data_IF_404607173850
#
_entry.id   IF_404607173850
#
_cell.length_a   1.000
_cell.length_b   1.000
_cell.length_c   1.000
_cell.angle_alpha   90.00
_cell.angle_beta   90.00
_cell.angle_gamma   90.00
#
_symmetry.space_group_name_H-M   'P 1'
#
loop_
_entity.id
_entity.type
_entity.pdbx_description
1 polymer ?
#
# COMPACT_ATOMS: atom_id res chain seq x y z
N UNK A 1 2.04 -12.40 14.04
CA UNK A 1 3.30 -12.01 14.55
C UNK A 1 2.88 -10.98 15.51
N UNK A 2 3.42 -10.80 16.80
CA UNK A 2 3.42 -9.57 17.64
C UNK A 2 4.35 -8.32 17.23
N UNK A 3 3.18 -6.96 16.56
CA UNK A 3 3.82 -5.93 16.18
C UNK A 3 4.44 -5.26 17.14
N UNK A 4 5.85 -5.66 17.51
CA UNK A 4 6.37 -4.96 18.47
C UNK A 4 7.27 -3.53 18.25
N UNK A 5 6.08 -2.37 17.48
CA UNK A 5 5.92 -1.56 17.40
C UNK A 5 4.87 -0.49 17.68
N UNK A 6 5.63 0.89 18.17
CA UNK A 6 4.32 1.76 18.22
C UNK A 6 4.54 2.89 17.30
N UNK A 7 3.20 3.05 16.59
CA UNK A 7 3.05 4.36 15.95
C UNK A 7 2.78 5.66 16.38
N UNK A 8 2.88 6.73 15.66
CA UNK A 8 2.20 7.88 16.18
C UNK A 8 1.48 8.12 13.96
N UNK A 9 0.01 8.46 14.16
CA UNK A 9 0.06 8.95 13.00
C UNK A 9 -1.16 10.30 13.07
N UNK A 10 -0.14 11.51 12.12
CA UNK A 10 -0.88 13.39 12.51
C UNK A 10 -1.35 13.14 11.36
N UNK A 11 -2.43 13.80 11.43
CA UNK A 11 -3.45 14.29 10.74
C UNK A 11 -4.56 12.92 10.84
N UNK A 12 -5.49 12.77 10.97
CA UNK A 12 -6.75 12.26 10.93
C UNK A 12 -7.80 12.07 9.62
N UNK A 13 -7.37 12.86 8.65
CA UNK A 13 -8.34 12.76 7.54
C UNK A 13 -8.22 11.69 7.00
N UNK A 14 -8.99 11.32 6.00
CA UNK A 14 -9.40 9.98 4.97
C UNK A 14 -7.95 9.31 4.84
N UNK A 15 -6.79 9.44 4.46
CA UNK A 15 -5.91 9.17 4.57
C UNK A 15 -5.00 8.24 5.77
N UNK A 16 -4.78 9.24 6.63
CA UNK A 16 -4.21 8.93 8.06
C UNK A 16 -4.95 7.89 9.07
N UNK A 17 -6.44 8.50 8.81
CA UNK A 17 -6.99 7.86 9.70
C UNK A 17 -7.08 5.64 8.97
N UNK A 18 -6.96 6.09 7.64
CA UNK A 18 -7.19 4.56 6.88
C UNK A 18 -6.00 4.13 7.55
N UNK A 19 -4.45 4.20 7.39
CA UNK A 19 -3.65 3.78 8.43
C UNK A 19 -3.49 3.86 9.68
N UNK A 20 -4.11 4.30 10.53
CA UNK A 20 -4.05 4.23 11.73
C UNK A 20 -5.10 2.25 12.07
N UNK A 21 -5.92 2.87 11.34
CA UNK A 21 -7.08 2.02 11.66
C UNK A 21 -6.72 0.41 10.96
N UNK A 22 -6.35 0.39 10.37
CA UNK A 22 -5.35 -1.03 9.44
C UNK A 22 -4.00 -1.38 11.05
N UNK A 23 -3.65 -0.07 11.26
CA UNK A 23 -2.26 -0.36 12.25
C UNK A 23 -3.15 -1.50 13.52
N UNK A 24 -3.98 -0.54 14.01
CA UNK A 24 -4.88 -0.97 15.35
C UNK A 24 -5.30 -2.62 14.35
N UNK A 25 -6.30 -2.24 13.73
CA UNK A 25 -6.85 -3.75 13.19
C UNK A 25 -5.89 -5.30 13.21
N UNK A 26 -4.13 -4.43 13.04
CA UNK A 26 -3.53 -5.69 13.08
C UNK A 26 -2.59 -5.82 13.79
N UNK A 27 -3.18 -5.26 15.48
CA UNK A 27 -2.50 -4.90 16.63
C UNK A 27 -1.42 -4.70 17.21
N UNK A 28 -1.21 -3.04 16.47
CA UNK A 28 -0.44 -2.32 16.52
C UNK A 28 -0.73 -1.36 17.42
N UNK A 29 0.12 -0.27 18.27
CA UNK A 29 -0.43 -0.06 19.71
C UNK A 29 -0.15 1.26 18.52
N UNK A 30 -1.08 2.42 18.18
CA UNK A 30 -1.66 3.87 17.59
C UNK A 30 -1.58 4.47 18.47
N UNK A 31 -1.08 5.80 18.09
CA UNK A 31 -1.81 7.22 18.52
C UNK A 31 -1.79 8.08 17.43
N UNK A 32 -3.23 8.50 17.57
CA UNK A 32 -3.49 9.59 16.66
C UNK A 32 -3.57 10.78 17.29
N UNK A 33 -3.27 11.70 16.51
CA UNK A 33 -3.33 12.90 17.07
C UNK A 33 -3.76 14.16 15.72
N UNK A 34 -4.84 15.36 15.83
CA UNK A 34 -5.39 15.85 14.96
C UNK A 34 -5.13 16.96 15.79
N UNK A 35 -5.54 18.29 15.19
CA UNK A 35 -5.39 19.61 15.56
C UNK A 35 -7.10 20.12 15.20
N UNK A 36 -7.82 18.94 15.24
CA UNK A 36 -9.56 19.12 14.61
C UNK A 36 -10.29 18.20 15.88
N UNK A 37 -10.72 18.98 16.31
CA UNK A 37 -11.78 18.15 17.42
C UNK A 37 -12.41 16.93 17.38
N UNK A 38 -13.44 17.80 16.22
CA UNK A 38 -14.12 16.70 15.73
C UNK A 38 -14.14 15.23 14.77
N UNK A 39 -12.44 15.68 13.91
CA UNK A 39 -11.70 14.38 13.86
C UNK A 39 -11.21 13.85 14.49
N UNK A 40 -10.86 14.10 15.92
CA UNK A 40 -10.19 13.12 16.47
C UNK A 40 -11.62 11.89 17.50
N UNK A 41 -12.75 12.65 17.70
CA UNK A 41 -14.47 12.22 18.21
C UNK A 41 -14.40 11.47 17.42
N UNK A 42 -14.22 11.47 16.26
CA UNK A 42 -14.78 10.17 15.16
C UNK A 42 -14.17 9.29 14.63
N UNK A 43 -12.32 9.65 15.05
CA UNK A 43 -11.36 8.69 14.91
C UNK A 43 -11.07 7.78 15.99
N UNK A 44 -11.99 8.50 17.73
CA UNK A 44 -11.34 7.31 18.68
C UNK A 44 -12.57 6.25 18.62
N UNK A 45 -13.57 6.18 17.89
CA UNK A 45 -14.36 4.76 17.85
C UNK A 45 -13.29 3.79 17.26
N UNK A 46 -11.95 3.72 16.27
CA UNK A 46 -11.86 2.86 15.31
C UNK A 46 -9.70 2.84 16.04
N UNK A 47 -9.13 4.04 16.65
CA UNK A 47 -8.46 4.43 16.99
C UNK A 47 -8.55 4.56 18.52
N UNK A 48 -8.15 3.77 19.30
CA UNK A 48 -8.36 4.40 20.73
C UNK A 48 -7.52 5.31 21.42
N UNK A 49 -6.49 5.63 20.90
CA UNK A 49 -5.96 6.39 21.70
C UNK A 49 -5.55 7.58 20.34
N UNK A 50 -6.18 8.81 20.30
CA UNK A 50 -6.59 9.45 19.84
C UNK A 50 -6.18 11.27 20.97
N UNK A 51 -5.51 12.14 19.91
CA UNK A 51 -5.61 13.68 20.79
C UNK A 51 -5.76 14.68 19.81
N UNK A 52 -6.27 15.32 20.25
CA UNK A 52 -6.59 16.79 19.76
C UNK A 52 -4.91 17.85 20.30
N UNK A 53 -4.48 17.50 19.19
CA UNK A 53 -2.99 18.87 19.64
C UNK A 53 -2.48 19.28 18.13
N UNK A 54 -2.21 20.63 18.28
CA UNK A 54 -1.46 20.95 17.45
C UNK A 54 0.23 20.74 17.30
N UNK A 55 0.63 19.75 16.19
CA UNK A 55 2.07 18.81 16.28
C UNK A 55 3.31 19.89 15.69
N UNK A 56 2.75 21.07 15.14
CA UNK A 56 3.94 21.96 15.08
C UNK A 56 4.40 22.63 15.83
N UNK A 57 4.17 22.80 17.04
CA UNK A 57 4.67 23.26 18.60
C UNK A 57 5.47 22.27 18.86
N UNK A 58 7.05 22.45 19.65
CA UNK A 58 8.16 21.63 19.61
C UNK A 58 7.53 20.93 21.03
N UNK A 59 6.71 21.52 22.02
CA UNK A 59 6.55 21.37 23.24
C UNK A 59 4.91 19.85 23.16
N UNK A 60 4.38 20.04 22.32
CA UNK A 60 3.08 19.70 22.26
C UNK A 60 3.94 17.90 21.74
N UNK A 61 5.09 17.79 20.91
CA UNK A 61 5.44 16.76 20.31
C UNK A 61 6.28 15.77 21.53
N UNK A 62 7.17 16.54 22.60
CA UNK A 62 7.29 15.95 23.93
C UNK A 62 6.36 16.08 24.62
N UNK A 63 5.23 16.24 25.16
CA UNK A 63 4.67 15.89 25.87
C UNK A 63 3.52 15.09 25.59
N UNK A 64 3.54 14.56 24.44
CA UNK A 64 3.25 13.54 23.51
C UNK A 64 3.70 12.29 23.89
N UNK A 65 5.12 12.23 23.98
CA UNK A 65 6.05 11.60 24.02
C UNK A 65 6.46 10.97 22.41
N UNK A 66 6.52 11.75 21.86
CA UNK A 66 6.77 10.99 20.32
C UNK A 66 8.18 10.53 20.12
N UNK A 67 9.31 11.00 21.15
CA UNK A 67 10.50 10.15 21.17
C UNK A 67 10.43 9.04 21.60
N UNK A 68 9.25 8.26 21.94
CA UNK A 68 8.96 6.95 22.06
C UNK A 68 8.13 5.82 21.01
N UNK A 69 7.87 6.49 20.08
CA UNK A 69 7.72 6.10 18.96
C UNK A 69 8.74 5.41 18.13
N UNK A 70 8.03 4.44 17.58
CA UNK A 70 9.34 3.51 16.39
C UNK A 70 9.15 4.23 14.60
N UNK A 71 7.95 4.46 14.76
CA UNK A 71 7.61 4.90 12.98
C UNK A 71 6.71 6.33 13.06
N UNK A 72 6.39 7.49 12.91
CA UNK A 72 5.69 8.45 13.12
C UNK A 72 5.30 8.74 11.54
N UNK A 73 3.91 9.04 11.28
CA UNK A 73 3.11 8.97 9.82
C UNK A 73 2.59 10.59 9.59
N UNK A 74 3.35 11.17 9.05
CA UNK A 74 2.71 12.52 8.51
C UNK A 74 1.91 12.93 7.76
N UNK A 75 0.01 13.07 7.96
CA UNK A 75 -1.10 12.76 6.76
C UNK A 75 -1.39 14.10 6.96
N UNK A 76 -0.37 15.28 6.40
CA UNK A 76 -1.37 16.61 6.55
C UNK A 76 -1.11 17.24 4.81
N UNK A 77 -0.73 16.23 4.11
CA UNK A 77 -0.63 17.11 2.47
C UNK A 77 -0.59 17.81 2.29
N UNK A 78 -2.39 18.84 2.69
CA UNK A 78 -2.84 19.57 2.32
C UNK A 78 -2.11 21.64 2.99
N UNK A 79 -1.44 20.69 4.18
CA UNK A 79 -0.45 22.14 4.98
C UNK A 79 0.86 21.36 4.89
N UNK A 80 1.32 22.04 3.93
CA UNK A 80 3.15 21.88 3.57
C UNK A 80 3.51 22.19 4.98
N UNK A 81 3.20 23.60 5.16
CA UNK A 81 4.42 24.38 6.29
C UNK A 81 4.61 23.38 7.56
N UNK A 82 2.76 23.07 8.08
CA UNK A 82 2.91 21.90 8.93
C UNK A 82 3.49 20.56 9.29
N UNK A 83 2.85 20.43 7.79
CA UNK A 83 4.14 18.85 7.46
C UNK A 83 5.90 18.97 7.51
N UNK A 84 6.20 20.12 7.23
CA UNK A 84 7.50 20.11 6.94
C UNK A 84 7.57 20.64 8.92
N UNK A 85 7.48 20.95 9.73
CA UNK A 85 7.44 21.27 11.05
C UNK A 85 6.78 19.53 11.87
N UNK A 86 6.19 19.63 11.54
CA UNK A 86 6.24 17.91 12.14
C UNK A 86 7.09 16.77 11.59
N UNK A 87 7.36 16.89 10.77
CA UNK A 87 8.75 15.89 9.93
C UNK A 87 10.10 16.49 10.29
N UNK A 88 10.12 17.62 10.58
CA UNK A 88 11.37 18.50 11.55
C UNK A 88 11.39 18.15 13.11
N UNK A 89 10.38 18.42 13.71
CA UNK A 89 10.45 18.19 15.37
C UNK A 89 10.41 16.14 15.63
N UNK A 90 9.80 15.59 14.92
CA UNK A 90 10.12 14.36 14.69
C UNK A 90 11.32 13.99 15.01
N UNK A 91 12.17 14.12 13.42
CA UNK A 91 13.16 13.69 13.37
C UNK A 91 14.42 14.31 15.14
N UNK A 92 14.18 15.80 15.07
CA UNK A 92 14.67 16.40 16.33
C UNK A 92 14.51 15.81 18.06
N UNK A 93 13.02 14.68 17.80
CA UNK A 93 13.50 14.10 18.98
C UNK A 93 13.70 12.83 19.01
N UNK A 94 14.18 12.51 18.00
CA UNK A 94 15.09 11.00 17.80
C UNK A 94 14.49 9.85 16.97
N UNK A 95 12.87 10.43 16.41
CA UNK A 95 12.38 9.18 15.64
C UNK A 95 13.24 8.82 14.80
N UNK A 96 13.17 7.01 14.97
CA UNK A 96 13.91 6.54 13.88
C UNK A 96 13.05 6.39 12.59
N UNK A 97 11.93 6.21 12.84
CA UNK A 97 11.45 6.13 10.80
C UNK A 97 9.73 7.59 11.07
N UNK A 98 10.60 8.25 10.11
CA UNK A 98 9.18 9.44 9.81
C UNK A 98 8.48 9.55 8.22
N UNK A 99 7.33 8.59 7.86
CA UNK A 99 6.55 8.98 6.61
C UNK A 99 5.94 9.83 6.28
N UNK A 100 6.17 10.87 5.48
CA UNK A 100 5.42 12.01 5.15
C UNK A 100 4.21 11.55 3.71
N UNK A 101 3.19 11.89 3.80
CA UNK A 101 2.59 11.96 2.70
C UNK A 101 2.72 13.53 2.13
N UNK A 102 2.95 13.63 0.50
CA UNK A 102 3.00 14.64 -0.37
C UNK A 102 1.71 14.57 -1.75
N UNK A 103 1.37 16.02 -1.92
CA UNK A 103 0.70 16.12 -2.94
C UNK A 103 1.07 16.39 -4.47
N UNK A 104 2.43 16.60 -4.24
CA UNK A 104 3.20 16.76 -5.49
C UNK A 104 4.77 16.40 -5.26
N UNK A 105 5.07 16.28 -6.69
CA UNK A 105 6.39 16.35 -7.04
C UNK A 105 7.52 16.97 -5.93
N UNK A 106 7.25 18.60 -5.65
CA UNK A 106 7.93 18.98 -5.23
C UNK A 106 7.60 19.51 -3.65
N UNK A 107 6.47 18.69 -3.30
CA UNK A 107 6.63 18.39 -1.71
C UNK A 107 7.23 17.37 -1.31
N UNK A 108 7.36 16.49 -2.16
CA UNK A 108 8.07 15.21 -2.01
C UNK A 108 9.49 15.53 -1.45
N UNK A 109 10.15 16.51 -2.55
CA UNK A 109 11.38 16.76 -2.83
C UNK A 109 11.56 17.47 -1.07
N UNK A 110 11.18 18.35 -1.02
CA UNK A 110 10.97 19.67 0.35
C UNK A 110 10.71 18.55 1.59
N UNK A 111 10.56 17.42 1.52
CA UNK A 111 9.79 16.44 2.64
C UNK A 111 10.99 15.32 2.90
N UNK A 112 11.89 15.03 1.61
CA UNK A 112 12.67 14.29 1.70
C UNK A 112 14.06 15.23 2.32
N UNK A 113 13.98 16.29 1.82
CA UNK A 113 15.16 17.42 2.86
C UNK A 113 14.90 17.87 4.07
N UNK A 114 14.02 17.97 4.41
CA UNK A 114 13.97 18.16 5.49
C UNK A 114 13.96 16.88 7.20
N UNK A 115 14.03 15.76 5.95
CA UNK A 115 14.35 14.54 7.02
C UNK A 115 13.33 13.13 7.19
N UNK A 116 12.52 13.44 6.11
CA UNK A 116 11.29 12.37 5.89
C UNK A 116 11.88 11.46 5.44
N UNK A 117 12.08 10.13 5.62
CA UNK A 117 12.66 9.01 5.65
C UNK A 117 12.14 8.23 4.63
N UNK A 118 11.10 8.11 4.36
CA UNK A 118 9.71 8.23 3.01
C UNK A 118 8.72 9.08 3.07
N UNK A 119 8.67 8.74 1.88
CA UNK A 119 7.44 10.04 1.02
C UNK A 119 6.71 9.22 0.50
N UNK A 120 5.53 9.44 0.52
CA UNK A 120 4.30 8.69 -0.26
C UNK A 120 3.14 9.23 -0.72
N UNK A 121 2.87 9.27 -1.73
CA UNK A 121 1.94 9.94 -3.08
C UNK A 121 1.17 9.17 -3.22
N UNK A 122 0.42 8.56 -2.37
CA UNK A 122 -0.92 7.71 -2.54
C UNK A 122 -1.74 7.96 -3.46
N UNK A 123 -2.36 9.31 -3.93
CA UNK A 123 -3.23 9.79 -5.45
C UNK A 123 -2.53 9.48 -6.67
N UNK A 124 -1.48 9.58 -6.66
CA UNK A 124 -0.73 9.48 -7.70
C UNK A 124 -0.34 8.16 -8.02
N UNK A 125 0.19 7.26 -6.80
CA UNK A 125 0.45 5.78 -6.94
C UNK A 125 -0.99 5.15 -7.20
N UNK A 126 -2.41 5.30 -6.67
CA UNK A 126 -3.19 4.88 -7.13
C UNK A 126 -3.93 5.26 -8.27
N UNK A 127 -3.92 6.49 -9.09
CA UNK A 127 -4.04 6.92 -10.41
C UNK A 127 -3.58 6.26 -11.36
N UNK A 128 -2.12 5.90 -11.13
CA UNK A 128 -0.97 5.18 -11.98
C UNK A 128 -1.99 3.39 -11.93
N UNK A 129 -2.07 3.17 -10.84
CA UNK A 129 -2.81 1.73 -10.93
C UNK A 129 -3.52 1.71 -11.53
N UNK A 130 -4.49 2.52 -11.26
CA UNK A 130 -5.80 2.23 -11.80
C UNK A 130 -5.79 2.30 -13.42
N UNK A 131 -5.23 3.83 -14.02
CA UNK A 131 -4.58 3.59 -15.27
C UNK A 131 -4.07 2.32 -15.96
N UNK A 132 -3.17 1.88 -15.37
CA UNK A 132 -2.90 0.65 -16.06
C UNK A 132 -3.63 -0.37 -15.89
N UNK A 133 -4.31 -0.55 -15.02
CA UNK A 133 -5.44 -1.40 -14.82
C UNK A 133 -6.36 -1.47 -16.00
N UNK A 134 -6.87 -0.52 -15.93
CA UNK A 134 -7.73 -0.08 -17.45
C UNK A 134 -7.55 -0.21 -18.75
N UNK A 135 -5.68 -0.02 -19.16
CA UNK A 135 -5.69 -0.06 -20.32
C UNK A 135 -5.31 -1.92 -20.61
N UNK A 136 -5.09 -2.40 -19.82
CA UNK A 136 -4.69 -3.77 -19.77
C UNK A 136 -5.63 -4.99 -19.68
N UNK A 137 -6.58 -4.49 -20.95
CA UNK A 137 -7.41 -5.45 -21.22
C UNK A 137 -7.51 -6.79 -21.23
N UNK A 138 -8.50 -7.74 -20.62
CA UNK A 138 -7.75 -9.27 -20.58
C UNK A 138 -7.22 -9.54 -19.50
N UNK A 139 -6.94 -8.56 -18.36
CA UNK A 139 -6.32 -8.85 -16.97
C UNK A 139 -7.31 -8.21 -15.83
N UNK A 140 -7.75 -9.12 -15.21
CA UNK A 140 -8.40 -8.62 -13.96
C UNK A 140 -7.67 -7.92 -12.92
N UNK A 141 -6.60 -7.70 -12.79
CA UNK A 141 -5.32 -7.68 -11.77
C UNK A 141 -4.10 -7.64 -11.93
N UNK A 142 -3.42 -6.27 -12.01
CA UNK A 142 -2.07 -6.43 -12.14
C UNK A 142 -1.12 -5.88 -11.08
N UNK A 143 0.01 -6.70 -10.54
CA UNK A 143 0.63 -6.07 -9.85
C UNK A 143 2.33 -6.02 -10.07
N UNK A 144 2.51 -4.87 -9.84
CA UNK A 144 3.99 -4.42 -10.12
C UNK A 144 5.37 -5.00 -9.28
N UNK A 145 5.71 -6.68 -9.58
CA UNK A 145 7.25 -7.11 -8.56
C UNK A 145 8.31 -5.75 -8.85
N UNK A 146 8.48 -5.30 -10.03
CA UNK A 146 9.63 -4.71 -10.60
C UNK A 146 9.17 -4.07 -11.59
N UNK A 147 9.95 -2.90 -12.52
CA UNK A 147 9.48 -2.48 -13.54
C UNK A 147 9.91 -3.14 -14.79
N UNK A 148 10.69 -4.36 -14.67
CA UNK A 148 9.91 -5.66 -15.69
C UNK A 148 9.30 -7.02 -15.90
N UNK A 149 8.97 -6.65 -14.71
CA UNK A 149 8.31 -8.03 -13.79
C UNK A 149 6.73 -7.68 -13.45
N UNK A 150 5.73 -8.02 -13.49
CA UNK A 150 4.32 -8.20 -13.18
C UNK A 150 3.75 -9.36 -12.84
N UNK A 151 2.87 -9.64 -12.09
CA UNK A 151 2.08 -10.72 -11.37
C UNK A 151 0.63 -10.02 -12.21
N UNK A 152 0.16 -10.38 -12.79
CA UNK A 152 -1.49 -10.53 -13.55
C UNK A 152 -2.29 -11.93 -13.06
N UNK A 153 -3.66 -11.43 -12.88
CA UNK A 153 -4.42 -12.24 -13.03
C UNK A 153 -5.15 -12.00 -14.30
N UNK A 154 -5.29 -13.17 -14.83
CA UNK A 154 -6.13 -13.50 -16.72
C UNK A 154 -6.44 -14.52 -16.50
N UNK A 155 -7.92 -14.46 -17.15
CA UNK A 155 -9.12 -15.34 -17.47
C UNK A 155 -8.09 -16.60 -18.10
N UNK A 156 -8.73 -17.74 -18.37
CA UNK A 156 -8.03 -19.19 -19.03
C UNK A 156 -8.82 -18.71 -20.81
N UNK A 157 -8.14 -18.91 -21.41
CA UNK A 157 -8.10 -18.42 -22.63
C UNK A 157 -8.84 -19.90 -23.35
N UNK A 158 -9.65 -19.24 -24.18
CA UNK A 158 -10.48 -20.58 -24.96
C UNK A 158 -9.97 -21.83 -25.53
N UNK A 159 -8.98 -21.79 -25.73
CA UNK A 159 -8.02 -22.73 -26.72
C UNK A 159 -7.25 -23.16 -25.23
N UNK A 160 -7.42 -23.05 -24.30
CA UNK A 160 -6.71 -23.65 -22.89
C UNK A 160 -7.54 -24.23 -22.45
N UNK A 161 -8.89 -24.40 -22.38
CA UNK A 161 -9.82 -25.25 -21.91
C UNK A 161 -9.64 -26.27 -22.52
N UNK A 162 -9.54 -27.26 -21.39
CA UNK A 162 -9.52 -28.66 -21.07
C UNK A 162 -7.99 -29.07 -21.47
N UNK A 163 -7.41 -28.34 -21.41
CA UNK A 163 -5.74 -28.82 -21.29
C UNK A 163 -5.42 -28.75 -20.04
N UNK A 164 -4.15 -29.39 -19.98
CA UNK A 164 -3.69 -29.24 -18.73
C UNK A 164 -2.45 -28.21 -18.83
N UNK A 165 -1.80 -27.86 -17.78
CA UNK A 165 -0.72 -26.95 -17.89
C UNK A 165 0.77 -27.46 -18.10
N UNK A 166 0.65 -29.21 -18.30
CA UNK A 166 1.67 -29.54 -18.90
C UNK A 166 1.26 -29.62 -20.60
N UNK A 167 0.49 -29.70 -20.58
CA UNK A 167 0.19 -29.88 -22.65
C UNK A 167 0.27 -28.37 -23.08
N UNK A 168 -0.47 -27.33 -22.16
CA UNK A 168 0.20 -25.87 -22.64
C UNK A 168 1.58 -25.41 -22.93
N UNK A 169 2.02 -26.18 -21.47
CA UNK A 169 3.80 -25.85 -21.54
C UNK A 169 4.13 -24.33 -21.79
N UNK A 170 2.92 -23.50 -20.72
CA UNK A 170 3.20 -22.04 -20.73
C UNK A 170 4.41 -21.18 -20.56
N UNK A 171 5.03 -21.98 -19.77
CA UNK A 171 6.68 -21.36 -19.28
C UNK A 171 7.37 -21.40 -20.53
N UNK A 172 7.77 -22.21 -21.10
CA UNK A 172 8.30 -22.35 -22.29
C UNK A 172 7.97 -21.72 -24.14
N UNK A 173 6.38 -21.56 -23.82
CA UNK A 173 6.15 -20.83 -25.20
C UNK A 173 5.83 -19.41 -24.87
N UNK A 174 5.10 -19.25 -23.69
CA UNK A 174 4.64 -17.73 -23.14
C UNK A 174 5.71 -17.15 -22.54
N UNK A 175 6.69 -18.15 -21.67
CA UNK A 175 7.25 -17.32 -20.42
C UNK A 175 6.53 -16.87 -19.23
N UNK A 176 5.78 -17.48 -19.40
CA UNK A 176 4.82 -17.24 -18.00
C UNK A 176 4.73 -18.33 -16.81
N UNK A 177 4.96 -18.16 -15.86
CA UNK A 177 4.88 -19.24 -14.27
C UNK A 177 3.48 -18.85 -14.05
N UNK A 178 2.65 -20.22 -13.55
CA UNK A 178 0.94 -19.81 -13.31
C UNK A 178 1.96 -20.27 -11.52
N UNK A 179 1.41 -19.53 -10.60
CA UNK A 179 1.41 -19.54 -9.09
C UNK A 179 0.03 -19.60 -8.60
N UNK A 180 -0.65 -19.45 -9.09
CA UNK A 180 -2.26 -19.83 -8.75
C UNK A 180 -3.37 -19.91 -9.72
N UNK A 181 -4.72 -20.26 -9.19
CA UNK A 181 -5.52 -20.29 -10.07
C UNK A 181 -6.77 -20.00 -9.22
N UNK A 182 -7.80 -19.73 -9.48
CA UNK A 182 -9.17 -19.16 -9.55
C UNK A 182 -10.22 -19.47 -10.47
N UNK A 183 -11.12 -19.91 -9.61
CA UNK A 183 -12.60 -20.63 -10.07
C UNK A 183 -13.51 -19.91 -8.96
N UNK A 184 -14.24 -18.90 -9.47
CA UNK A 184 -15.11 -18.43 -8.73
C UNK A 184 -14.57 -17.86 -7.57
N UNK A 185 -14.71 -18.06 -6.01
CA UNK A 185 -14.99 -17.57 -4.82
C UNK A 185 -13.25 -18.53 -4.27
N UNK A 186 -12.79 -19.49 -4.69
CA UNK A 186 -12.42 -20.48 -4.51
C UNK A 186 -10.75 -20.43 -5.05
N UNK A 187 -9.53 -19.93 -4.54
CA UNK A 187 -8.47 -19.71 -4.33
C UNK A 187 -7.60 -21.02 -4.51
N UNK A 188 -6.93 -21.57 -5.64
CA UNK A 188 -6.06 -22.65 -5.73
C UNK A 188 -4.78 -21.81 -5.66
N UNK A 189 -4.12 -22.35 -4.35
CA UNK A 189 -2.35 -21.55 -4.48
C UNK A 189 -1.45 -23.00 -4.40
N UNK A 190 -1.70 -23.81 -4.00
CA UNK A 190 -0.91 -25.13 -5.00
C UNK A 190 -1.54 -25.73 -6.31
N UNK A 191 -0.78 -25.84 -7.22
CA UNK A 191 -1.12 -25.88 -8.72
C UNK A 191 -0.21 -27.11 -9.04
N UNK A 192 -1.61 -28.32 -9.18
CA UNK A 192 -0.57 -29.33 -9.57
C UNK A 192 -0.43 -29.61 -11.61
N UNK A 193 0.91 -29.70 -12.01
CA UNK A 193 0.54 -29.56 -13.32
C UNK A 193 -0.83 -29.90 -14.28
N UNK A 194 -1.04 -31.47 -13.54
CA UNK A 194 -2.09 -32.14 -14.30
C UNK A 194 -3.40 -31.43 -14.44
N UNK A 195 -3.03 -29.99 -13.64
CA UNK A 195 -4.55 -29.25 -13.29
C UNK A 195 -5.11 -29.13 -14.83
N UNK A 196 -6.34 -29.71 -15.31
CA UNK A 196 -7.13 -28.89 -16.50
C UNK A 196 -7.62 -27.78 -16.01
N UNK A 197 -7.56 -27.14 -17.23
CA UNK A 197 -8.44 -25.34 -17.21
C UNK A 197 -9.57 -25.47 -17.67
N UNK A 198 -10.83 -24.98 -17.34
CA UNK A 198 -12.04 -25.24 -17.37
C UNK A 198 -12.44 -23.48 -17.67
N UNK A 199 -13.54 -23.12 -18.08
CA UNK A 199 -14.03 -21.96 -18.21
C UNK A 199 -14.20 -21.52 -17.30
N UNK A 200 -14.31 -20.13 -17.07
CA UNK A 200 -14.54 -19.37 -15.98
C UNK A 200 -13.53 -19.37 -14.72
N UNK A 201 -12.58 -19.99 -15.12
CA UNK A 201 -11.16 -20.19 -14.42
C UNK A 201 -10.15 -18.91 -14.61
N UNK A 202 -9.48 -18.61 -13.54
CA UNK A 202 -8.50 -17.36 -13.85
C UNK A 202 -6.73 -17.96 -13.31
N UNK A 203 -5.89 -17.50 -13.99
CA UNK A 203 -4.96 -17.88 -13.54
C UNK A 203 -3.99 -16.53 -13.07
N UNK A 204 -3.55 -16.58 -12.06
CA UNK A 204 -2.37 -15.56 -11.82
C UNK A 204 -0.94 -16.13 -11.98
N UNK A 205 -0.48 -15.20 -12.69
CA UNK A 205 0.93 -15.92 -13.79
C UNK A 205 1.96 -14.14 -13.31
N UNK A 206 3.24 -15.08 -13.06
CA UNK A 206 4.41 -13.99 -12.78
C UNK A 206 4.98 -13.66 -14.56
N UNK A 207 4.92 -12.91 -15.16
CA UNK A 207 6.02 -12.83 -16.73
C UNK A 207 6.34 -11.12 -16.41
N UNK A 208 7.58 -11.19 -17.32
CA UNK A 208 7.96 -10.48 -18.02
C UNK A 208 6.51 -9.48 -18.61
N UNK A 209 6.37 -8.09 -18.34
CA UNK A 209 5.30 -7.09 -19.20
C UNK A 209 5.75 -7.18 -20.40
N UNK A 210 6.53 -7.21 -20.77
CA UNK A 210 7.12 -7.39 -22.65
C UNK A 210 6.39 -9.07 -22.96
N UNK A 211 6.07 -10.20 -22.20
CA UNK A 211 5.38 -10.75 -22.82
C UNK A 211 4.15 -11.04 -22.34
N UNK A 212 3.80 -10.40 -21.26
CA UNK A 212 2.30 -10.16 -21.08
C UNK A 212 1.65 -9.45 -22.37
N UNK A 213 1.69 -8.58 -23.01
CA UNK A 213 1.57 -8.23 -24.00
C UNK A 213 1.59 -8.87 -25.29
N UNK A 214 1.84 -9.91 -25.36
CA UNK A 214 1.71 -10.95 -26.36
C UNK A 214 1.32 -11.90 -26.03
N UNK A 215 0.20 -11.32 -24.81
CA UNK A 215 -0.78 -12.87 -24.62
C UNK A 215 -2.37 -12.11 -25.17
N UNK A 216 -2.04 -11.31 -25.49
CA UNK A 216 -3.68 -10.22 -26.02
C UNK A 216 -4.03 -11.34 -27.08
#
# INVERSE_FOLDING_TARGET
MSINKTYAVFGLGRYGKAVAEELVKNGAEVLGVDVDQDIVDNAVETVPVCKCADITEAEVIKRLGISNMDIVIVSMANNLEASVMAVTLCKEAGVETVIAKCASEMQEKILKRVGADRVVFPERESGIRLGRNLITSGFSEMIELSKEVSMIEMDVKTEWIGKTLIELNLRKKYGINVVAARKGNIFLTTIEPTLSLEKGMQLIVIAEISKIQKLK
#
